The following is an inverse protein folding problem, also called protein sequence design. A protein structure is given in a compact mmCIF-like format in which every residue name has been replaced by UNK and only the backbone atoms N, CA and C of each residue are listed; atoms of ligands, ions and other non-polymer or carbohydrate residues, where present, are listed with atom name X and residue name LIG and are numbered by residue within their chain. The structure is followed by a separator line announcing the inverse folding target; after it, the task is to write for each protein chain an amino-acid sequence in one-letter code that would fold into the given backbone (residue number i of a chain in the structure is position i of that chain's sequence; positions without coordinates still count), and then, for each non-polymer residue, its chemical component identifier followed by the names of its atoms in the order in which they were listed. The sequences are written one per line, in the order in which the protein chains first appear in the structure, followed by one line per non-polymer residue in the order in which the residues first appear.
data_IF_437788594120
#
_entry.id   IF_437788594120
#
_cell.length_a   1.000
_cell.length_b   1.000
_cell.length_c   1.000
_cell.angle_alpha   90.00
_cell.angle_beta   90.00
_cell.angle_gamma   90.00
#
_symmetry.space_group_name_H-M   'P 1'
#
loop_
_entity.id
_entity.type
_entity.pdbx_description
1 polymer ?
#
# COMPACT_ATOMS: atom_id res chain seq x y z
N UNK A 1 -65.70 -27.63 8.93
CA UNK A 1 -64.05 -27.58 9.22
C UNK A 1 -63.90 -26.61 8.58
N UNK A 2 -64.32 -26.14 7.15
CA UNK A 2 -63.26 -25.74 6.37
C UNK A 2 -63.32 -23.91 6.13
N UNK A 3 -64.43 -22.93 6.74
CA UNK A 3 -64.71 -21.97 6.39
C UNK A 3 -63.74 -21.31 8.10
N UNK A 4 -63.48 -21.50 8.82
CA UNK A 4 -62.45 -20.60 10.00
C UNK A 4 -61.02 -20.67 9.52
N UNK A 5 -60.78 -22.30 9.11
CA UNK A 5 -58.71 -22.24 8.82
C UNK A 5 -58.87 -21.12 7.50
N UNK A 6 -59.68 -21.06 6.90
CA UNK A 6 -59.83 -19.64 5.62
C UNK A 6 -59.27 -18.62 6.38
N UNK A 7 -60.13 -17.68 7.29
CA UNK A 7 -60.08 -16.53 7.84
C UNK A 7 -58.88 -16.73 8.18
N UNK A 8 -58.34 -17.71 9.28
CA UNK A 8 -56.89 -17.44 9.94
C UNK A 8 -55.94 -17.27 9.06
N UNK A 9 -55.77 -18.64 7.81
CA UNK A 9 -55.18 -18.15 6.93
C UNK A 9 -54.97 -17.08 6.43
N UNK A 10 -55.81 -16.00 5.79
CA UNK A 10 -55.87 -14.98 5.54
C UNK A 10 -55.52 -13.68 6.59
N UNK A 11 -56.24 -13.72 7.39
CA UNK A 11 -55.68 -13.00 8.63
C UNK A 11 -54.02 -13.19 8.71
N UNK A 12 -53.08 -14.44 8.68
CA UNK A 12 -52.30 -14.67 9.06
C UNK A 12 -51.18 -14.21 7.46
N UNK A 13 -51.64 -14.23 6.87
CA UNK A 13 -50.73 -13.74 5.11
C UNK A 13 -51.14 -12.34 5.30
N UNK A 14 -51.45 -11.58 5.78
CA UNK A 14 -52.14 -9.95 5.94
C UNK A 14 -50.75 -9.39 7.06
N UNK A 15 -50.89 -10.43 8.10
CA UNK A 15 -49.74 -9.99 9.10
C UNK A 15 -48.47 -10.22 8.73
N UNK A 16 -47.61 -11.61 8.17
CA UNK A 16 -46.50 -11.25 7.20
C UNK A 16 -46.37 -10.72 5.96
N UNK A 17 -47.37 -10.04 5.36
CA UNK A 17 -47.29 -8.91 4.22
C UNK A 17 -46.49 -7.57 4.98
N UNK A 18 -47.51 -7.33 6.04
CA UNK A 18 -47.09 -5.84 6.72
C UNK A 18 -45.62 -6.29 7.50
N UNK A 19 -45.31 -7.33 8.04
CA UNK A 19 -44.02 -7.65 9.08
C UNK A 19 -43.33 -7.25 7.89
N UNK A 20 -43.25 -8.01 6.52
CA UNK A 20 -42.15 -7.82 5.53
C UNK A 20 -42.19 -6.24 4.78
N UNK A 21 -43.20 -5.77 5.13
CA UNK A 21 -43.27 -4.04 4.83
C UNK A 21 -42.74 -3.28 5.43
N UNK A 22 -42.89 -3.58 6.84
CA UNK A 22 -41.34 -2.56 7.76
C UNK A 22 -40.24 -3.26 7.84
N UNK A 23 -39.65 -4.34 7.54
CA UNK A 23 -38.01 -4.56 7.48
C UNK A 23 -37.74 -3.98 6.23
N UNK A 24 -38.28 -3.34 4.96
CA UNK A 24 -38.26 -2.71 4.06
C UNK A 24 -38.01 -1.69 4.09
N UNK A 25 -38.13 -0.78 5.25
CA UNK A 25 -38.31 0.46 5.62
C UNK A 25 -37.15 1.03 6.32
N UNK A 26 -36.23 0.50 6.05
CA UNK A 26 -34.78 0.67 7.68
C UNK A 26 -33.55 0.26 6.71
N UNK A 27 -33.92 0.21 4.91
CA UNK A 27 -32.46 0.44 4.59
C UNK A 27 -32.68 1.81 4.35
N UNK A 28 -32.22 2.65 4.97
CA UNK A 28 -31.32 3.81 5.50
C UNK A 28 -30.05 3.37 4.80
N UNK A 29 -29.99 3.85 3.23
CA UNK A 29 -28.28 4.34 2.40
C UNK A 29 -27.93 5.15 3.52
N UNK A 30 -27.29 4.99 4.66
CA UNK A 30 -26.62 6.05 5.82
C UNK A 30 -25.56 6.47 4.97
N UNK A 31 -25.56 7.45 4.18
CA UNK A 31 -24.43 8.36 3.47
C UNK A 31 -23.64 9.00 4.55
N UNK A 32 -22.10 8.55 4.12
CA UNK A 32 -21.60 9.17 5.29
C UNK A 32 -21.52 10.62 5.62
N UNK A 33 -21.29 11.25 6.67
CA UNK A 33 -21.79 12.76 7.26
C UNK A 33 -20.46 13.62 6.55
N UNK A 34 -20.71 14.54 6.71
CA UNK A 34 -19.70 15.43 7.10
C UNK A 34 -19.76 16.35 8.07
N UNK A 35 -18.64 16.06 9.10
CA UNK A 35 -18.58 16.77 10.48
C UNK A 35 -17.23 17.85 10.36
N UNK A 36 -17.38 18.50 10.62
CA UNK A 36 -16.90 20.49 11.06
C UNK A 36 -16.05 20.56 12.02
N UNK A 37 -14.67 20.00 12.18
CA UNK A 37 -13.74 20.84 13.16
C UNK A 37 -13.80 22.13 13.29
N UNK A 38 -14.32 23.43 14.29
CA UNK A 38 -14.52 24.63 14.18
C UNK A 38 -13.18 24.79 15.46
N UNK A 39 -13.38 24.22 16.19
CA UNK A 39 -11.84 24.37 17.36
C UNK A 39 -11.21 23.77 17.39
N UNK A 40 -9.56 24.74 17.96
CA UNK A 40 -8.62 24.26 18.05
C UNK A 40 -8.48 23.42 19.33
N UNK A 41 -9.31 23.38 20.37
CA UNK A 41 -9.32 23.29 21.84
C UNK A 41 -9.45 21.37 21.57
N UNK A 42 -8.20 20.87 22.31
CA UNK A 42 -8.76 19.39 22.49
C UNK A 42 -9.64 18.49 22.74
N UNK A 43 -10.91 19.51 23.98
CA UNK A 43 -11.70 18.85 24.12
C UNK A 43 -12.93 20.43 24.17
N UNK A 44 -14.25 19.61 24.50
CA UNK A 44 -15.30 20.87 23.63
C UNK A 44 -16.00 20.83 22.62
N UNK A 45 -17.52 21.07 22.12
CA UNK A 45 -18.06 21.42 21.13
C UNK A 45 -17.05 21.98 20.02
N UNK A 46 -17.27 21.05 18.99
CA UNK A 46 -16.86 21.29 17.27
C UNK A 46 -15.08 21.08 17.82
N UNK A 47 -14.26 20.50 18.19
CA UNK A 47 -13.18 19.99 18.48
C UNK A 47 -12.97 18.90 17.78
N UNK A 48 -11.65 18.59 17.83
CA UNK A 48 -11.58 17.25 16.85
C UNK A 48 -11.83 15.84 17.66
N UNK A 49 -11.62 15.88 18.73
CA UNK A 49 -12.05 14.99 19.69
C UNK A 49 -13.72 14.85 19.78
N UNK A 50 -14.19 16.01 20.25
CA UNK A 50 -15.93 15.55 19.76
C UNK A 50 -16.47 15.60 18.93
N UNK A 51 -15.73 15.58 17.73
CA UNK A 51 -16.09 15.33 16.20
C UNK A 51 -15.68 13.96 16.23
N UNK A 52 -14.91 13.46 16.66
CA UNK A 52 -14.70 11.49 16.13
C UNK A 52 -15.16 11.06 17.07
N UNK A 53 -15.67 11.35 18.73
CA UNK A 53 -16.69 11.10 19.35
C UNK A 53 -18.10 10.51 18.77
N UNK A 54 -18.50 12.08 18.36
CA UNK A 54 -20.04 12.01 17.51
C UNK A 54 -20.22 11.40 16.02
N UNK A 55 -18.99 10.91 15.46
CA UNK A 55 -19.02 10.62 14.17
C UNK A 55 -19.34 9.00 13.97
N UNK A 56 -19.84 8.96 13.14
CA UNK A 56 -20.74 7.21 12.58
C UNK A 56 -19.52 6.63 11.25
N UNK A 57 -19.70 5.27 11.67
CA UNK A 57 -18.31 4.71 10.65
C UNK A 57 -18.35 5.00 9.42
N UNK A 58 -17.67 5.27 8.55
CA UNK A 58 -17.20 5.76 7.30
C UNK A 58 -17.28 7.67 7.59
N UNK A 59 -17.65 8.30 8.23
CA UNK A 59 -18.40 9.82 8.01
C UNK A 59 -16.72 10.46 7.77
N UNK A 60 -17.16 11.55 7.26
CA UNK A 60 -15.53 12.19 6.75
C UNK A 60 -15.57 13.83 8.19
N UNK A 61 -14.46 14.19 8.81
CA UNK A 61 -14.21 15.06 9.34
C UNK A 61 -13.69 16.22 8.27
N UNK A 62 -13.88 17.20 8.43
CA UNK A 62 -13.43 18.43 7.28
C UNK A 62 -13.28 19.21 8.82
N UNK A 63 -12.26 20.80 8.35
CA UNK A 63 -11.72 21.28 9.02
C UNK A 63 -12.13 23.24 8.65
N UNK A 64 -12.81 23.73 9.41
CA UNK A 64 -13.16 25.04 9.11
C UNK A 64 -12.39 26.10 10.01
N UNK A 65 -11.44 25.76 9.65
CA UNK A 65 -9.76 26.63 10.32
C UNK A 65 -9.50 28.06 9.70
N UNK A 66 -9.16 28.57 10.10
CA UNK A 66 -8.35 29.90 9.54
C UNK A 66 -7.13 29.47 8.74
N UNK A 67 -7.05 30.39 7.62
CA UNK A 67 -5.62 30.40 6.72
C UNK A 67 -4.22 30.11 7.36
N UNK A 68 -4.43 30.28 8.94
CA UNK A 68 -2.86 30.63 9.39
C UNK A 68 -2.19 28.98 10.16
N UNK A 69 -1.18 28.91 9.83
CA UNK A 69 -0.66 27.66 10.57
C UNK A 69 -1.36 27.15 12.24
N UNK A 70 -1.66 26.24 12.25
CA UNK A 70 -2.41 25.91 13.40
C UNK A 70 -2.11 24.81 14.08
N UNK A 71 -1.99 24.68 16.05
CA UNK A 71 -1.78 22.97 16.20
C UNK A 71 -2.67 23.22 17.71
N UNK A 72 -3.71 21.51 17.37
CA UNK A 72 -4.47 21.39 18.06
C UNK A 72 -3.31 20.45 18.94
N UNK A 73 -2.91 21.11 20.32
CA UNK A 73 -2.61 20.17 21.44
C UNK A 73 -3.26 19.28 22.52
N UNK A 74 -3.10 18.14 22.20
CA UNK A 74 -4.19 16.62 22.91
C UNK A 74 -3.22 16.91 24.60
N UNK A 75 -4.09 17.22 25.37
CA UNK A 75 -3.81 17.38 26.66
C UNK A 75 -4.83 16.54 27.79
N UNK A 76 -6.16 16.01 26.99
CA UNK A 76 -6.99 14.71 27.97
C UNK A 76 -6.58 13.18 27.60
N UNK A 77 -5.54 13.09 26.93
CA UNK A 77 -4.85 11.66 26.77
C UNK A 77 -4.80 11.38 25.09
N UNK A 78 -4.42 10.27 24.35
CA UNK A 78 -4.78 10.09 22.91
C UNK A 78 -6.48 10.23 21.97
N UNK A 79 -6.32 10.39 20.98
CA UNK A 79 -6.96 10.31 19.63
C UNK A 79 -7.49 8.77 19.79
N UNK A 80 -8.48 8.34 20.78
CA UNK A 80 -9.45 6.94 19.94
C UNK A 80 -9.84 7.08 18.92
N UNK A 81 -9.61 6.19 18.26
CA UNK A 81 -10.53 5.63 16.80
C UNK A 81 -11.00 4.09 16.22
N UNK A 82 -12.18 4.22 16.69
CA UNK A 82 -12.56 2.60 16.68
C UNK A 82 -13.89 2.61 15.76
N UNK A 83 -13.68 3.36 14.84
CA UNK A 83 -14.63 3.00 13.82
C UNK A 83 -13.72 4.00 12.11
N UNK A 84 -14.50 3.66 11.15
CA UNK A 84 -13.56 4.07 9.94
C UNK A 84 -13.97 5.30 9.90
N UNK A 85 -12.99 6.39 9.31
CA UNK A 85 -13.26 7.55 8.88
C UNK A 85 -12.50 8.54 8.44
N UNK A 86 -12.48 9.18 7.59
CA UNK A 86 -11.69 9.99 6.90
C UNK A 86 -11.35 11.43 7.33
N UNK A 87 -10.27 12.04 7.77
CA UNK A 87 -9.81 13.23 8.29
C UNK A 87 -9.23 14.08 7.51
N UNK A 88 -9.84 15.40 6.61
CA UNK A 88 -9.56 15.62 5.73
C UNK A 88 -9.14 17.22 6.20
N UNK A 89 -7.77 17.29 6.82
CA UNK A 89 -6.80 18.93 7.48
C UNK A 89 -6.61 19.69 5.94
N UNK A 90 -6.84 21.06 6.15
CA UNK A 90 -6.37 22.20 5.28
C UNK A 90 -4.73 22.47 4.58
N UNK A 91 -3.65 21.29 5.26
CA UNK A 91 -2.79 21.24 4.77
C UNK A 91 -1.84 20.85 5.80
N UNK A 92 -0.95 19.89 5.33
CA UNK A 92 0.02 19.58 6.43
C UNK A 92 1.07 21.19 7.00
N UNK A 93 1.26 21.77 6.36
CA UNK A 93 1.73 22.93 6.74
C UNK A 93 0.82 23.85 7.17
N UNK A 94 -0.05 23.87 7.09
CA UNK A 94 -1.74 24.45 8.41
C UNK A 94 -2.15 23.71 9.24
N UNK A 95 -2.06 22.86 9.71
CA UNK A 95 -2.64 22.23 10.73
C UNK A 95 -1.83 21.20 11.29
N UNK A 96 -1.19 20.87 12.90
CA UNK A 96 -0.32 20.01 13.15
C UNK A 96 -1.05 19.44 14.27
N UNK A 97 -1.47 18.09 14.48
CA UNK A 97 -2.04 17.42 15.85
C UNK A 97 -1.17 16.75 16.85
N UNK A 98 -0.35 17.66 18.11
CA UNK A 98 0.56 17.10 18.24
C UNK A 98 -0.04 16.67 20.53
N UNK A 99 1.07 15.76 21.40
CA UNK A 99 0.03 15.54 22.53
C UNK A 99 1.29 15.93 23.31
N UNK A 100 2.83 16.74 22.59
CA UNK A 100 3.85 17.44 23.00
C UNK A 100 4.46 16.59 23.82
N UNK A 101 4.60 15.20 23.01
CA UNK A 101 5.13 13.86 23.57
C UNK A 101 4.92 12.86 24.79
N UNK A 102 4.16 13.67 25.20
CA UNK A 102 2.77 12.90 26.45
C UNK A 102 2.48 11.55 26.73
N UNK A 103 2.37 11.41 25.28
CA UNK A 103 1.19 10.36 25.06
C UNK A 103 1.17 9.95 23.25
N UNK A 104 1.03 8.85 22.98
CA UNK A 104 0.88 8.78 21.35
C UNK A 104 -0.12 9.58 21.22
N UNK A 105 -0.41 10.27 19.56
CA UNK A 105 -1.35 11.13 19.18
C UNK A 105 -3.06 10.33 18.54
N UNK A 106 -2.33 9.11 18.27
CA UNK A 106 -3.47 9.02 17.75
C UNK A 106 -3.56 7.09 18.09
N UNK A 107 -4.86 6.47 18.54
CA UNK A 107 -4.69 4.88 19.00
C UNK A 107 -6.19 4.60 17.91
N UNK A 108 -5.73 3.81 17.30
CA UNK A 108 -6.60 2.94 16.61
C UNK A 108 -6.81 1.82 16.23
N UNK A 109 -7.92 1.52 16.61
CA UNK A 109 -8.33 -0.02 16.89
C UNK A 109 -9.52 -0.66 16.12
N UNK A 110 -9.14 -1.72 15.29
CA UNK A 110 -9.77 -2.47 14.58
C UNK A 110 -10.98 -1.50 13.19
N UNK A 111 -9.71 -0.32 12.58
CA UNK A 111 -10.71 0.64 11.91
C UNK A 111 -9.57 1.37 10.75
N UNK A 112 -10.27 1.26 9.62
CA UNK A 112 -9.77 1.96 8.40
C UNK A 112 -9.62 3.25 8.43
N UNK A 113 -8.96 4.02 8.81
CA UNK A 113 -8.82 5.20 8.64
C UNK A 113 -7.93 6.07 7.67
N UNK A 114 -8.12 7.57 6.84
CA UNK A 114 -7.49 7.93 6.04
C UNK A 114 -7.34 9.43 6.45
N UNK A 115 -6.22 9.91 6.54
CA UNK A 115 -5.85 11.15 6.93
C UNK A 115 -5.22 11.73 6.32
N UNK A 116 -5.77 13.54 5.95
CA UNK A 116 -4.98 13.93 4.47
C UNK A 116 -4.69 15.39 4.87
N UNK A 117 -3.75 15.86 4.15
CA UNK A 117 -3.50 17.22 4.35
C UNK A 117 -3.32 18.20 5.94
N UNK A 118 -2.51 17.03 6.77
CA UNK A 118 -2.77 17.24 7.92
C UNK A 118 -1.05 16.95 8.36
N UNK A 119 -0.61 17.33 10.03
CA UNK A 119 1.00 16.99 10.10
C UNK A 119 0.74 16.52 11.51
N UNK A 120 0.90 15.02 11.90
CA UNK A 120 0.60 14.48 13.54
C UNK A 120 2.42 14.82 14.03
N UNK A 121 2.34 15.55 15.48
CA UNK A 121 3.88 15.51 15.97
C UNK A 121 3.37 14.75 16.96
N UNK A 122 4.03 12.97 16.69
CA UNK A 122 4.17 11.99 17.99
C UNK A 122 3.35 11.05 17.61
N UNK A 123 3.73 9.82 18.66
CA UNK A 123 3.64 8.38 18.18
C UNK A 123 2.47 8.04 17.90
N UNK A 124 2.00 6.61 16.93
CA UNK A 124 0.68 6.28 16.49
C UNK A 124 0.78 5.40 16.43
N UNK A 125 -0.33 4.83 16.94
CA UNK A 125 -0.19 3.36 16.98
C UNK A 125 -1.99 2.55 16.88
N UNK A 126 -1.79 1.66 15.66
CA UNK A 126 -2.70 1.10 15.06
C UNK A 126 -3.07 0.04 14.73
N UNK A 127 -4.30 -1.02 15.83
CA UNK A 127 -3.67 -2.00 16.22
C UNK A 127 -5.39 -2.89 15.70
N UNK A 128 -5.00 -4.46 15.59
CA UNK A 128 -5.99 -5.39 15.56
C UNK A 128 -6.81 -5.23 14.25
N UNK A 129 -6.09 -5.19 12.81
CA UNK A 129 -6.06 -5.61 11.46
C UNK A 129 -6.67 -3.97 11.20
N UNK A 130 -6.03 -2.75 12.12
CA UNK A 130 -6.10 -1.27 11.65
C UNK A 130 -5.51 -1.35 10.37
N UNK A 131 -6.36 -0.55 9.30
CA UNK A 131 -5.37 -0.10 8.37
C UNK A 131 -5.46 1.79 7.93
N UNK A 132 -4.06 1.92 7.84
CA UNK A 132 -3.85 3.34 7.82
C UNK A 132 -3.50 4.14 6.30
N UNK A 133 -4.14 5.13 6.08
CA UNK A 133 -4.12 5.88 4.80
C UNK A 133 -3.48 7.14 4.89
N UNK A 134 -2.34 7.79 4.66
CA UNK A 134 -1.70 9.03 4.52
C UNK A 134 -1.91 9.72 3.09
N UNK A 135 -2.28 10.97 2.82
CA UNK A 135 -2.18 11.75 1.69
C UNK A 135 -2.19 13.43 1.86
N UNK A 136 -1.03 13.60 1.41
CA UNK A 136 -0.82 15.21 1.77
C UNK A 136 -0.16 15.23 3.16
N UNK A 137 0.26 14.35 3.70
CA UNK A 137 0.41 14.74 5.12
C UNK A 137 1.95 14.30 5.81
N UNK A 138 2.21 14.75 6.61
CA UNK A 138 3.56 14.44 7.23
C UNK A 138 3.21 14.20 8.91
N UNK A 139 4.11 12.89 8.89
CA UNK A 139 4.53 11.97 10.56
C UNK A 139 5.40 12.33 11.17
N UNK A 140 5.73 12.62 12.30
CA UNK A 140 6.55 12.74 12.91
C UNK A 140 6.96 12.75 14.40
N UNK A 141 7.57 11.45 14.61
CA UNK A 141 7.21 10.80 16.26
C UNK A 141 8.07 9.48 15.84
N UNK A 142 8.94 9.42 17.10
CA UNK A 142 9.52 8.52 17.75
C UNK A 142 8.91 6.98 17.07
N UNK A 143 7.64 6.68 17.55
CA UNK A 143 7.67 5.37 17.41
C UNK A 143 6.07 5.49 16.70
N UNK A 144 5.91 4.88 15.34
CA UNK A 144 4.84 4.39 14.43
C UNK A 144 4.24 2.99 14.46
N UNK A 145 3.57 2.50 14.94
CA UNK A 145 3.07 0.92 15.13
C UNK A 145 1.99 0.94 14.18
N UNK A 146 1.18 -0.10 13.53
CA UNK A 146 0.92 -0.19 12.25
C UNK A 146 0.54 -2.28 12.33
N UNK A 147 -0.61 -2.49 12.58
CA UNK A 147 -0.89 -3.95 12.94
C UNK A 147 -1.16 -4.52 11.23
N UNK A 148 -1.76 -3.68 10.68
CA UNK A 148 -2.32 -3.67 9.22
C UNK A 148 -1.46 -3.17 8.03
N UNK A 149 -1.81 -2.95 7.23
CA UNK A 149 -1.65 -1.94 6.24
C UNK A 149 -1.18 -0.64 6.30
N UNK A 150 0.02 0.18 5.67
CA UNK A 150 -0.05 1.40 6.13
C UNK A 150 0.14 2.15 4.45
N UNK A 151 -0.47 3.14 3.51
CA UNK A 151 -0.37 3.38 2.23
C UNK A 151 -0.40 5.03 2.48
N UNK A 152 0.49 5.24 1.91
CA UNK A 152 1.23 6.96 1.73
C UNK A 152 0.83 7.35 0.40
N UNK A 153 0.72 8.66 0.39
CA UNK A 153 0.10 9.40 -0.76
C UNK A 153 0.90 10.84 -0.92
N UNK A 154 1.90 11.14 -1.63
CA UNK A 154 2.66 12.15 -1.95
C UNK A 154 3.22 12.43 0.07
N UNK A 155 3.25 11.65 1.03
CA UNK A 155 3.46 11.76 2.24
C UNK A 155 4.94 11.47 2.81
N UNK A 156 5.14 12.06 4.05
CA UNK A 156 6.59 12.02 4.58
C UNK A 156 6.30 11.31 5.86
N UNK A 157 7.09 9.97 6.30
CA UNK A 157 6.82 9.67 8.20
C UNK A 157 8.71 9.69 8.35
N UNK A 158 8.73 10.86 9.23
CA UNK A 158 9.85 10.69 10.00
C UNK A 158 10.03 10.14 11.57
N UNK A 159 10.61 9.47 11.96
CA UNK A 159 10.75 8.49 12.64
C UNK A 159 11.98 8.05 13.71
N UNK A 160 12.46 7.72 15.04
CA UNK A 160 12.78 6.65 15.11
C UNK A 160 12.95 5.48 14.86
N UNK A 161 11.55 4.80 14.77
CA UNK A 161 11.30 3.58 14.87
C UNK A 161 9.87 3.11 14.01
N UNK A 162 9.48 2.86 12.69
CA UNK A 162 8.55 2.20 12.01
C UNK A 162 8.11 0.96 12.02
N UNK A 163 7.25 0.41 12.39
CA UNK A 163 6.52 -1.12 12.63
C UNK A 163 5.04 -1.31 11.82
N UNK A 164 5.66 -1.87 11.09
CA UNK A 164 4.33 -2.22 10.13
C UNK A 164 4.12 -4.01 10.07
N UNK A 165 3.27 -4.66 10.28
CA UNK A 165 2.83 -6.05 10.40
C UNK A 165 2.28 -6.31 9.32
N UNK A 166 1.19 -5.52 8.34
CA UNK A 166 0.99 -5.64 7.03
C UNK A 166 1.77 -5.21 6.57
N UNK A 167 1.48 -4.79 4.82
CA UNK A 167 2.38 -3.66 3.74
C UNK A 167 2.46 -2.54 4.36
N UNK A 168 3.73 -1.70 3.37
CA UNK A 168 3.81 -0.19 3.17
C UNK A 168 3.46 -0.12 1.62
N UNK A 169 2.64 0.73 1.58
CA UNK A 169 2.73 1.27 -0.53
C UNK A 169 2.94 2.45 -0.14
N UNK A 170 3.92 3.12 -0.85
CA UNK A 170 3.94 4.53 -1.34
C UNK A 170 3.75 4.60 -2.53
N UNK A 171 2.98 6.03 -2.78
CA UNK A 171 2.20 6.65 -3.87
C UNK A 171 2.94 7.98 -4.12
N UNK A 172 3.01 8.40 -5.25
CA UNK A 172 3.30 10.06 -5.99
C UNK A 172 4.42 10.90 -4.87
N UNK A 173 5.57 10.10 -4.45
CA UNK A 173 6.54 10.73 -4.53
C UNK A 173 6.64 10.68 -2.85
N UNK A 174 6.59 9.66 -1.84
CA UNK A 174 6.30 9.35 -0.45
C UNK A 174 7.54 9.58 -0.07
N UNK A 175 7.84 9.59 1.03
CA UNK A 175 8.93 9.27 1.92
C UNK A 175 9.10 9.02 3.12
N UNK A 176 10.01 7.74 3.25
CA UNK A 176 9.94 7.48 4.98
C UNK A 176 11.19 6.96 5.45
N UNK A 177 11.46 7.95 6.33
CA UNK A 177 12.70 7.99 7.54
C UNK A 177 12.58 7.07 8.74
N UNK A 178 13.18 6.53 8.93
CA UNK A 178 13.59 6.14 10.44
C UNK A 178 14.73 5.71 10.73
N UNK A 179 15.00 6.40 11.71
CA UNK A 179 17.00 6.99 12.10
C UNK A 179 17.60 5.22 12.84
N UNK A 180 16.37 4.51 13.40
CA UNK A 180 16.78 3.56 14.14
C UNK A 180 16.36 2.11 13.05
N UNK A 181 15.11 2.07 13.05
CA UNK A 181 14.77 0.75 12.21
C UNK A 181 13.29 1.10 11.77
N UNK A 182 13.28 0.21 10.47
CA UNK A 182 11.52 -0.04 9.60
C UNK A 182 11.17 -1.68 9.49
N UNK A 183 10.25 -1.66 10.03
CA UNK A 183 9.91 -3.24 10.38
C UNK A 183 9.15 -3.13 8.86
N UNK A 184 8.41 -4.08 8.04
CA UNK A 184 7.21 -4.03 7.74
C UNK A 184 7.15 -6.00 7.32
N UNK A 185 6.56 -5.93 7.91
CA UNK A 185 5.58 -7.84 7.81
C UNK A 185 5.12 -8.28 6.97
N UNK A 186 4.57 -6.99 6.08
CA UNK A 186 3.75 -7.65 4.05
C UNK A 186 4.63 -7.31 3.90
N UNK A 187 4.33 -6.58 2.27
CA UNK A 187 4.87 -6.16 1.28
C UNK A 187 5.14 -4.84 0.96
N UNK A 188 6.68 -4.11 0.71
CA UNK A 188 6.65 -3.29 0.36
C UNK A 188 6.35 -2.20 -1.07
N UNK A 189 5.66 -2.06 -1.04
CA UNK A 189 5.31 -0.97 -2.61
C UNK A 189 5.37 0.23 -2.99
N UNK A 190 5.93 0.32 -3.95
CA UNK A 190 6.00 1.77 -4.32
C UNK A 190 5.33 1.48 -6.03
N UNK A 191 4.38 2.64 -6.44
CA UNK A 191 3.56 2.36 -7.41
C UNK A 191 2.97 4.08 -7.66
N UNK A 192 3.00 4.47 -8.44
CA UNK A 192 3.25 5.58 -9.26
C UNK A 192 3.91 6.77 -8.78
N UNK A 193 5.68 7.45 -9.12
CA UNK A 193 6.47 8.05 -8.31
C UNK A 193 7.11 7.06 -7.71
N UNK A 194 8.05 8.25 -6.95
CA UNK A 194 8.64 7.55 -6.37
C UNK A 194 8.39 7.54 -4.88
N UNK A 195 8.85 6.27 -4.10
CA UNK A 195 9.32 5.71 -2.78
C UNK A 195 10.48 5.44 -2.23
N UNK A 196 10.75 7.24 -1.58
CA UNK A 196 12.36 7.13 -0.47
C UNK A 196 12.09 6.40 0.46
N UNK A 197 13.03 5.26 0.83
CA UNK A 197 13.36 5.13 2.19
C UNK A 197 15.07 4.89 2.81
N UNK A 198 14.54 5.61 4.02
CA UNK A 198 16.29 5.92 4.54
C UNK A 198 16.32 5.25 6.28
N UNK A 199 16.96 4.64 6.43
CA UNK A 199 16.77 3.92 7.56
C UNK A 199 18.18 3.49 8.26
N UNK A 200 18.16 3.50 9.62
CA UNK A 200 19.20 2.45 10.34
C UNK A 200 19.50 0.94 9.55
N UNK A 201 18.21 0.58 10.05
CA UNK A 201 18.09 -0.63 9.28
C UNK A 201 16.42 -0.87 8.91
N UNK A 202 16.67 -1.73 8.14
CA UNK A 202 15.66 -1.52 7.35
C UNK A 202 15.04 -3.89 7.22
N UNK A 203 13.69 -4.12 7.67
CA UNK A 203 13.63 -5.30 7.93
C UNK A 203 12.50 -5.58 7.21
N UNK A 204 12.04 -6.43 6.23
CA UNK A 204 11.02 -6.78 5.66
C UNK A 204 10.71 -8.75 5.68
N UNK A 205 9.47 -8.75 6.26
CA UNK A 205 9.11 -10.42 5.96
C UNK A 205 8.41 -10.79 5.07
N UNK A 206 7.55 -9.49 4.32
CA UNK A 206 7.17 -10.08 2.95
C UNK A 206 7.97 -9.96 1.71
N UNK A 207 7.35 -9.31 0.88
CA UNK A 207 8.30 -8.77 -0.35
C UNK A 207 8.60 -7.36 -0.40
N UNK A 208 8.92 -6.93 -1.46
CA UNK A 208 8.95 -5.24 -1.92
C UNK A 208 7.74 -5.32 -3.38
N UNK A 209 7.29 -4.79 -4.03
CA UNK A 209 6.76 -4.45 -4.99
C UNK A 209 7.08 -3.12 -5.68
N UNK A 210 7.16 -2.58 -6.94
CA UNK A 210 7.61 -1.28 -7.68
C UNK A 210 6.08 -1.98 -9.04
N UNK A 211 4.94 -1.47 -8.86
CA UNK A 211 4.08 -1.58 -9.80
C UNK A 211 3.27 -0.18 -10.75
N UNK A 212 3.45 -0.83 -12.11
CA UNK A 212 3.00 0.52 -12.79
C UNK A 212 3.73 1.84 -13.01
N UNK A 213 3.20 2.58 -13.81
CA UNK A 213 4.07 3.33 -14.56
C UNK A 213 4.69 4.60 -14.30
N UNK A 214 6.14 4.43 -13.84
CA UNK A 214 6.75 5.63 -13.36
C UNK A 214 7.32 6.08 -11.98
N UNK A 215 7.05 4.72 -11.41
CA UNK A 215 7.43 5.18 -10.15
C UNK A 215 9.41 4.14 -9.72
N UNK A 216 10.08 5.12 -8.65
CA UNK A 216 11.47 4.11 -8.05
C UNK A 216 11.12 4.14 -6.73
N UNK A 217 11.89 3.19 -6.60
CA UNK A 217 12.01 2.34 -5.30
C UNK A 217 13.47 2.73 -4.77
N UNK A 218 13.79 3.79 -3.66
CA UNK A 218 15.15 4.20 -3.13
C UNK A 218 15.44 3.68 -2.26
N UNK A 219 15.91 2.71 -1.10
CA UNK A 219 16.13 2.38 -0.39
C UNK A 219 17.66 3.06 0.05
N UNK A 220 17.90 3.14 1.37
CA UNK A 220 19.04 3.87 1.84
C UNK A 220 19.42 3.25 3.42
N UNK A 221 20.06 2.57 3.28
CA UNK A 221 20.35 2.30 5.26
C UNK A 221 21.38 1.69 5.57
N UNK A 222 21.94 2.56 6.96
CA UNK A 222 23.21 2.92 7.38
C UNK A 222 23.80 1.18 7.82
N UNK A 223 23.11 0.47 8.05
CA UNK A 223 23.77 -0.42 9.01
C UNK A 223 23.08 -2.24 7.69
N UNK A 224 21.85 -2.64 7.84
CA UNK A 224 21.24 -3.39 6.61
C UNK A 224 20.09 -3.45 6.21
N UNK A 225 19.81 -4.07 5.33
CA UNK A 225 18.60 -4.67 4.80
C UNK A 225 18.63 -5.86 4.55
N UNK A 226 17.50 -6.37 5.33
CA UNK A 226 17.48 -7.80 5.58
C UNK A 226 15.70 -8.15 5.28
N UNK A 227 15.83 -9.46 3.98
CA UNK A 227 14.47 -9.29 3.25
C UNK A 227 14.32 -11.18 3.35
N UNK A 228 12.89 -11.53 3.83
CA UNK A 228 12.68 -13.00 4.52
C UNK A 228 11.33 -13.31 4.22
N UNK A 229 10.91 -12.89 3.35
CA UNK A 229 9.60 -13.62 2.71
C UNK A 229 9.44 -14.52 1.95
N UNK A 230 8.54 -15.52 2.06
CA UNK A 230 8.08 -16.62 0.89
C UNK A 230 7.65 -16.17 -0.29
N UNK A 231 6.78 -14.55 -1.04
CA UNK A 231 7.00 -13.75 -1.52
C UNK A 231 7.46 -12.69 -1.64
N UNK A 232 8.85 -12.56 -2.16
CA UNK A 232 9.70 -11.48 -2.80
C UNK A 232 9.23 -11.12 -4.32
N UNK A 233 8.01 -10.90 -4.18
CA UNK A 233 7.51 -10.33 -5.84
C UNK A 233 7.36 -8.82 -6.15
N UNK A 234 9.03 -8.86 -6.43
CA UNK A 234 8.39 -7.39 -7.17
C UNK A 234 7.43 -7.61 -8.29
N UNK A 235 6.64 -6.79 -9.14
CA UNK A 235 6.02 -7.30 -10.14
C UNK A 235 6.80 -6.32 -11.49
N UNK A 236 6.54 -7.50 -12.18
CA UNK A 236 5.28 -8.07 -12.49
C UNK A 236 5.35 -9.38 -13.13
N UNK A 237 4.68 -10.69 -12.21
CA UNK A 237 3.85 -11.73 -12.82
C UNK A 237 4.38 -12.53 -14.21
N UNK A 238 4.90 -13.97 -13.89
CA UNK A 238 4.54 -14.95 -12.89
C UNK A 238 5.82 -15.57 -13.16
N UNK A 239 6.18 -17.21 -12.43
CA UNK A 239 4.78 -17.56 -11.46
C UNK A 239 6.07 -18.68 -10.32
N UNK A 240 5.89 -18.90 -9.18
CA UNK A 240 6.46 -19.71 -7.95
C UNK A 240 7.05 -19.53 -7.19
N UNK A 241 6.30 -19.88 -6.17
CA UNK A 241 6.80 -19.68 -4.38
C UNK A 241 8.61 -19.31 -4.40
N UNK A 242 8.84 -18.10 -4.71
CA UNK A 242 10.14 -18.13 -3.72
C UNK A 242 10.53 -16.44 -3.33
N UNK A 243 11.31 -15.90 -2.74
CA UNK A 243 12.05 -14.46 -2.58
C UNK A 243 12.60 -14.07 -3.76
N UNK A 244 12.47 -13.20 -4.42
CA UNK A 244 13.33 -12.83 -5.82
C UNK A 244 13.49 -11.18 -5.41
N UNK A 245 14.29 -10.33 -5.80
CA UNK A 245 14.30 -9.19 -5.84
C UNK A 245 14.35 -9.15 -7.71
N UNK A 246 13.22 -8.55 -7.90
CA UNK A 246 13.09 -8.35 -9.23
C UNK A 246 12.48 -6.96 -10.27
N UNK A 247 13.41 -6.53 -10.92
CA UNK A 247 12.92 -5.30 -11.73
C UNK A 247 12.43 -5.39 -12.96
N UNK A 248 10.83 -5.73 -13.46
CA UNK A 248 9.86 -5.69 -14.29
C UNK A 248 8.78 -4.97 -14.81
N UNK A 249 8.57 -5.93 -16.00
CA UNK A 249 7.60 -4.79 -16.35
C UNK A 249 6.73 -5.89 -17.13
N UNK A 250 5.44 -5.85 -17.33
CA UNK A 250 4.01 -6.47 -17.93
C UNK A 250 3.74 -6.01 -18.34
N UNK A 251 4.07 -4.16 -18.75
CA UNK A 251 2.76 -3.66 -19.46
C UNK A 251 3.58 -2.65 -20.74
N UNK A 252 3.14 -1.95 -21.43
CA UNK A 252 3.93 -1.43 -22.57
C UNK A 252 4.51 -0.05 -21.81
N UNK A 253 5.30 0.05 -21.27
CA UNK A 253 6.03 0.77 -21.06
C UNK A 253 7.40 0.74 -20.21
N UNK A 254 8.29 1.67 -19.54
CA UNK A 254 9.22 1.72 -18.90
C UNK A 254 8.81 0.69 -17.12
N UNK A 255 10.00 -0.11 -17.22
CA UNK A 255 9.12 -0.85 -15.05
C UNK A 255 10.89 0.40 -14.39
N UNK A 256 10.07 0.44 -13.31
CA UNK A 256 10.62 1.60 -12.39
C UNK A 256 12.13 1.08 -11.64
N UNK A 257 12.95 1.86 -11.65
CA UNK A 257 14.65 1.29 -11.04
C UNK A 257 14.45 0.52 -9.45
N UNK A 258 15.15 0.29 -8.87
CA UNK A 258 15.06 -0.48 -7.60
C UNK A 258 17.02 0.03 -7.51
N UNK A 259 17.19 1.21 -6.19
CA UNK A 259 18.66 1.29 -6.12
C UNK A 259 18.36 0.79 -4.17
N UNK A 260 19.35 0.26 -4.02
CA UNK A 260 19.54 -0.33 -2.56
C UNK A 260 21.40 0.24 -2.51
N UNK A 261 21.47 0.96 -1.21
CA UNK A 261 22.71 1.72 -1.19
C UNK A 261 22.69 1.19 0.13
N UNK A 262 24.21 0.39 0.89
CA UNK A 262 23.87 -0.27 2.12
C UNK A 262 25.21 -0.87 2.18
N UNK A 263 25.60 -1.24 3.49
CA UNK A 263 26.87 -1.96 3.61
C UNK A 263 27.10 -3.01 3.51
N UNK A 264 25.95 -3.59 4.20
CA UNK A 264 25.95 -5.46 3.84
C UNK A 264 24.22 -5.55 3.86
N UNK A 265 24.29 -6.42 2.60
CA UNK A 265 23.40 -7.01 1.97
C UNK A 265 22.84 -8.78 2.46
N UNK A 266 22.06 -9.11 2.69
CA UNK A 266 21.46 -10.32 3.59
C UNK A 266 20.47 -11.05 3.25
N UNK A 267 20.08 -11.88 2.14
CA UNK A 267 19.11 -12.54 1.40
C UNK A 267 19.04 -13.67 1.93
N UNK A 268 17.97 -13.85 3.31
CA UNK A 268 17.95 -15.35 4.09
C UNK A 268 16.34 -16.53 3.36
N UNK A 269 16.48 -17.33 3.67
CA UNK A 269 16.01 -18.56 3.40
C UNK A 269 14.39 -18.33 3.20
N UNK A 270 13.55 -18.96 2.89
CA UNK A 270 12.28 -19.02 2.26
C UNK A 270 12.41 -20.26 0.59
N UNK A 271 10.79 -21.23 0.49
CA UNK A 271 11.42 -22.42 -0.37
C UNK A 271 11.48 -21.48 -1.85
N UNK A 272 12.56 -22.14 -2.32
CA UNK A 272 13.11 -22.00 -3.98
C UNK A 272 12.27 -21.91 -5.33
N UNK A 273 12.35 -21.37 -6.24
CA UNK A 273 13.95 -20.24 -6.59
C UNK A 273 14.44 -18.53 -5.96
N UNK A 274 15.36 -17.98 -5.49
CA UNK A 274 15.45 -17.24 -5.04
C UNK A 274 16.45 -16.45 -6.39
N UNK A 275 16.18 -15.38 -6.37
CA UNK A 275 16.86 -14.45 -8.04
C UNK A 275 16.81 -12.91 -7.47
N UNK A 276 17.93 -12.31 -7.95
CA UNK A 276 17.91 -11.09 -8.16
C UNK A 276 17.83 -11.21 -9.61
N UNK A 277 17.52 -10.25 -10.41
CA UNK A 277 16.73 -10.42 -11.55
C UNK A 277 16.39 -8.88 -11.98
N UNK A 278 16.93 -8.51 -13.55
CA UNK A 278 16.10 -7.42 -14.47
C UNK A 278 15.12 -8.23 -15.51
N UNK A 279 13.72 -7.90 -15.64
CA UNK A 279 13.13 -8.66 -17.17
C UNK A 279 12.32 -7.90 -17.72
N UNK A 280 11.70 -8.39 -18.31
CA UNK A 280 10.57 -7.71 -19.31
C UNK A 280 10.00 -9.07 -19.61
N UNK A 281 8.71 -9.49 -20.12
CA UNK A 281 8.11 -10.30 -20.65
C UNK A 281 7.02 -9.44 -21.79
N UNK A 282 6.83 -8.53 -22.03
CA UNK A 282 6.19 -8.18 -22.95
C UNK A 282 6.99 -7.06 -23.49
N UNK A 283 6.64 -5.92 -24.35
CA UNK A 283 6.99 -4.79 -25.13
C UNK A 283 7.75 -4.04 -24.74
N UNK A 284 7.80 -3.72 -23.43
CA UNK A 284 8.64 -2.46 -22.81
C UNK A 284 9.98 -2.87 -22.31
N UNK A 285 10.34 -1.63 -21.81
CA UNK A 285 11.50 -1.59 -21.02
C UNK A 285 11.80 -2.32 -19.65
N UNK A 286 12.41 -2.81 -19.44
CA UNK A 286 12.84 -3.41 -17.97
C UNK A 286 13.49 -2.04 -17.19
N UNK A 287 13.27 -2.20 -15.97
CA UNK A 287 13.83 -0.91 -14.76
C UNK A 287 15.43 -1.53 -14.62
N UNK A 288 16.23 -1.08 -14.04
CA UNK A 288 17.32 -1.20 -13.29
C UNK A 288 17.39 -1.58 -12.06
N UNK A 289 17.62 -2.60 -11.79
CA UNK A 289 18.52 -2.93 -10.14
C UNK A 289 19.71 -2.78 -10.09
N UNK A 290 19.66 -1.49 -8.91
CA UNK A 290 21.42 -1.24 -8.77
C UNK A 290 21.29 -1.42 -7.37
N UNK A 291 22.58 -2.56 -7.02
CA UNK A 291 22.94 -2.51 -5.49
C UNK A 291 24.36 -2.07 -5.44
N UNK A 292 24.40 -1.02 -4.41
CA UNK A 292 25.41 -0.76 -4.07
C UNK A 292 26.16 -1.21 -2.36
N UNK A 293 26.80 -2.22 -2.29
CA UNK A 293 27.35 -2.74 -1.54
C UNK A 293 28.38 -3.18 -0.94
N UNK A 294 28.91 -2.85 -0.08
CA UNK A 294 30.18 -3.68 1.04
C UNK A 294 29.91 -5.06 0.51
N UNK A 295 29.05 -5.45 1.43
CA UNK A 295 29.48 -6.96 1.34
C UNK A 295 27.88 -7.49 0.72
N UNK A 296 27.99 -8.26 -0.29
CA UNK A 296 26.99 -8.85 -0.89
C UNK A 296 26.58 -10.68 -0.38
N UNK A 297 26.21 -10.81 0.92
CA UNK A 297 25.62 -12.29 1.31
C UNK A 297 24.86 -12.98 0.72
N UNK A 298 25.05 -13.34 -0.12
CA UNK A 298 23.96 -14.94 -1.28
C UNK A 298 24.03 -16.31 -0.86
N UNK A 299 22.83 -16.66 -0.03
CA UNK A 299 23.04 -17.73 0.34
C UNK A 299 23.08 -18.95 -0.95
N UNK A 300 23.44 -20.14 -0.57
CA UNK A 300 23.13 -21.03 -1.42
C UNK A 300 21.72 -21.31 -2.34
N UNK A 301 21.23 -21.01 -3.57
CA UNK A 301 20.62 -21.39 -4.60
C UNK A 301 19.98 -20.16 -4.48
N UNK A 302 20.95 -18.97 -4.91
CA UNK A 302 20.17 -17.36 -4.96
C UNK A 302 20.75 -17.45 -6.20
N UNK A 303 20.31 -17.12 -7.37
CA UNK A 303 20.16 -16.85 -8.66
C UNK A 303 20.59 -15.28 -9.17
N UNK A 304 21.62 -14.74 -9.89
CA UNK A 304 21.70 -13.24 -10.47
C UNK A 304 21.66 -13.79 -11.99
N UNK A 305 20.20 -13.22 -12.49
CA UNK A 305 20.09 -13.74 -13.74
C UNK A 305 19.27 -12.31 -14.84
N UNK A 306 20.22 -12.16 -15.46
CA UNK A 306 19.58 -11.59 -16.96
C UNK A 306 18.29 -13.24 -16.95
N UNK A 307 16.61 -12.40 -17.66
CA UNK A 307 16.01 -13.50 -18.58
C UNK A 307 16.94 -13.62 -19.67
N UNK A 308 16.98 -14.54 -20.29
CA UNK A 308 17.35 -14.58 -21.67
C UNK A 308 15.50 -15.27 -22.22
N UNK A 309 14.98 -13.61 -23.04
CA UNK A 309 13.41 -14.10 -23.61
C UNK A 309 13.66 -15.38 -24.87
N UNK A 310 12.83 -16.16 -24.04
CA UNK A 310 12.38 -17.42 -24.91
C UNK A 310 12.14 -16.73 -26.31
N UNK A 311 11.93 -17.20 -27.64
CA UNK A 311 11.31 -16.70 -28.47
C UNK A 311 9.81 -17.04 -29.03
N UNK A 312 9.44 -16.94 -27.98
CA UNK A 312 8.01 -17.22 -28.25
C UNK A 312 6.77 -16.32 -28.05
N UNK A 313 7.40 -14.89 -27.93
CA UNK A 313 6.66 -13.49 -27.93
C UNK A 313 6.83 -12.43 -29.14
N UNK A 314 6.74 -13.16 -30.28
CA UNK A 314 6.55 -12.97 -31.87
C UNK A 314 4.92 -13.27 -32.16
N UNK A 315 4.28 -13.32 -31.30
CA UNK A 315 2.35 -13.22 -31.71
C UNK A 315 1.70 -12.36 -32.27
N UNK A 316 2.77 -12.26 -33.53
CA UNK A 316 2.04 -10.98 -34.30
C UNK A 316 0.92 -11.37 -35.31
N UNK A 317 -0.35 -11.03 -34.86
CA UNK A 317 -1.61 -11.82 -35.68
C UNK A 317 -1.16 -11.64 -37.49
N UNK A 318 -0.91 -12.55 -37.80
CA UNK A 318 -0.99 -12.59 -39.58
C UNK A 318 -2.59 -13.35 -39.53
N UNK A 319 -3.63 -12.35 -40.20
CA UNK A 319 -5.38 -12.61 -40.05
C UNK A 319 -4.62 -13.90 -41.01
N UNK A 320 -5.77 -15.35 -40.72
CA UNK A 320 -6.18 -16.29 -41.91
C UNK A 320 -7.03 -15.36 -42.81
N UNK A 321 -6.82 -14.59 -43.74
CA UNK A 321 -7.41 -14.13 -45.10
C UNK A 321 -6.76 -13.77 -46.44
N UNK A 322 -5.54 -13.44 -46.31
CA UNK A 322 -4.84 -12.69 -47.23
C UNK A 322 -3.17 -13.69 -47.78
N UNK A 323 -3.90 -13.81 -49.07
CA UNK A 323 -2.64 -14.42 -50.21
C UNK A 323 -1.68 -15.64 -49.64
N UNK A 324 -1.39 -16.76 -49.90
CA UNK A 324 -1.67 -17.50 -51.24
C UNK A 324 -0.72 -16.96 -52.29
N UNK A 325 0.42 -16.11 -52.48
CA UNK A 325 1.17 -15.57 -52.93
C UNK A 325 2.53 -15.78 -52.80
N UNK A 326 2.82 -17.52 -52.29
CA UNK A 326 4.61 -17.45 -52.24
C UNK A 326 4.57 -18.74 -52.42
N UNK A 327 3.91 -19.72 -52.31
CA UNK A 327 4.53 -21.41 -52.57
C UNK A 327 4.42 -21.52 -53.85
N UNK A 328 4.81 -20.34 -54.78
CA UNK A 328 5.53 -20.49 -56.43
C UNK A 328 6.92 -19.83 -56.57
N UNK A 329 8.05 -20.22 -56.10
CA UNK A 329 9.42 -20.42 -56.84
C UNK A 329 10.67 -21.45 -56.23
N UNK A 330 11.31 -22.50 -57.15
CA UNK A 330 11.89 -23.44 -56.66
C UNK A 330 13.40 -22.65 -56.57
N UNK A 331 14.44 -23.29 -55.95
CA UNK A 331 15.71 -23.12 -55.80
C UNK A 331 16.09 -22.11 -54.33
N UNK A 332 17.57 -22.48 -53.99
CA UNK A 332 18.26 -22.63 -54.24
C UNK A 332 18.59 -23.67 -53.29
N UNK A 333 19.85 -24.77 -53.77
CA UNK A 333 20.72 -25.76 -52.49
C UNK A 333 21.54 -25.27 -51.50
N UNK A 334 20.81 -25.94 -50.32
CA UNK A 334 22.22 -25.64 -48.99
C UNK A 334 23.67 -26.95 -49.39
N UNK A 335 24.69 -26.17 -49.54
CA UNK A 335 26.35 -27.18 -49.34
C UNK A 335 26.45 -26.80 -47.49
N UNK A 336 26.68 -27.89 -47.25
CA UNK A 336 27.65 -28.03 -46.18
C UNK A 336 29.22 -28.10 -46.44
N UNK A 337 29.73 -26.94 -45.94
CA UNK A 337 31.42 -27.35 -45.58
C UNK A 337 31.83 -27.64 -44.57
N UNK A 338 32.65 -28.99 -44.26
CA UNK A 338 33.66 -28.95 -43.49
C UNK A 338 35.17 -28.04 -43.73
N UNK A 339 36.00 -27.86 -42.76
CA UNK A 339 35.89 -28.21 -41.56
C UNK A 339 36.14 -27.36 -40.55
#
# INVERSE_FOLDING_TARGET
MTKNNRKKAVAQAISTAIALGWVIMQVESAQAATLTVNNLADSGVGSLRDTINIAASNDVVEFLLGSDPSTITLTSGVLAIAKNLTINGPSANLLTISSNNHFPVLDINAANVTLSGLAIAGNINAYNSSNLTFTNSTISGDNVNIDSNLTLINSTINSERLAINGGLTGIDDSNVTALDSITIGGNLTASSGNLTISTGSLYIKGGSNNSEAAGSLTITADDSVVVTGSQVTIPISTSGNSGQINAGSNNSGAAGNISITIPNLILRRVPEPRAIAAGNINSGSAGNITINSGTLILNPGAIISKPVPEPSAIAGTILAGSLAWLVKRKQVVFRKAKV
#
